data_IF_443150706074
#
_entry.id   IF_443150706074
#
_cell.length_a   1.000
_cell.length_b   1.000
_cell.length_c   1.000
_cell.angle_alpha   90.00
_cell.angle_beta   90.00
_cell.angle_gamma   90.00
#
_symmetry.space_group_name_H-M   'P 1'
#
loop_
_entity.id
_entity.type
_entity.pdbx_description
1 polymer ?
#
# COMPACT_ATOMS: atom_id res chain seq x y z
N UNK A 1 8.41 7.50 9.59
CA UNK A 1 7.04 6.41 9.77
C UNK A 1 7.01 6.44 11.17
N UNK A 2 7.99 5.84 12.07
CA UNK A 2 7.97 5.92 13.80
C UNK A 2 7.81 7.65 14.11
N UNK A 3 8.52 8.21 13.87
CA UNK A 3 9.01 9.28 14.50
C UNK A 3 7.48 10.82 13.80
N UNK A 4 6.60 10.01 13.06
CA UNK A 4 5.73 10.71 12.45
C UNK A 4 6.09 12.40 11.85
N UNK A 5 7.43 12.30 11.66
CA UNK A 5 7.85 13.63 10.94
C UNK A 5 9.02 13.55 9.98
N UNK A 6 9.15 14.07 8.62
CA UNK A 6 9.77 14.05 7.85
C UNK A 6 10.77 15.08 7.98
N UNK A 7 11.89 15.20 7.74
CA UNK A 7 13.15 16.28 7.38
C UNK A 7 13.67 16.28 6.53
N UNK A 8 13.45 17.80 5.76
CA UNK A 8 13.68 17.98 4.19
C UNK A 8 14.86 18.98 4.66
N UNK A 9 16.14 18.96 3.99
CA UNK A 9 17.48 19.48 4.58
C UNK A 9 17.29 20.12 5.78
N UNK A 10 17.02 21.44 6.15
CA UNK A 10 16.89 22.37 7.44
C UNK A 10 15.63 22.36 7.75
N UNK A 11 14.03 22.05 6.93
CA UNK A 11 13.16 21.95 7.21
C UNK A 11 12.26 20.74 8.10
N UNK A 12 11.74 20.86 8.95
CA UNK A 12 11.14 19.35 9.54
C UNK A 12 9.80 19.78 9.66
N UNK A 13 8.82 18.49 8.96
CA UNK A 13 7.30 18.78 8.68
C UNK A 13 6.86 17.09 9.38
N UNK A 14 5.94 17.80 10.46
CA UNK A 14 5.19 16.86 11.06
C UNK A 14 4.08 16.16 10.16
N UNK A 15 3.75 14.96 10.20
CA UNK A 15 2.21 14.08 9.38
C UNK A 15 1.79 13.74 10.66
N UNK A 16 0.05 14.64 9.70
CA UNK A 16 -0.92 14.78 10.61
C UNK A 16 -1.48 13.63 10.65
N UNK A 17 -2.20 13.27 11.66
CA UNK A 17 -3.21 11.96 12.06
C UNK A 17 -4.40 12.16 10.68
N UNK A 18 -5.08 11.31 10.48
CA UNK A 18 -4.63 9.70 10.40
C UNK A 18 -3.48 9.43 9.27
N UNK A 19 -2.36 8.97 9.65
CA UNK A 19 -1.57 8.23 8.84
C UNK A 19 -1.07 6.72 8.63
N UNK A 20 -1.41 6.59 7.21
CA UNK A 20 -1.48 5.23 7.07
C UNK A 20 -0.21 4.99 6.19
N UNK A 21 0.96 3.68 6.25
CA UNK A 21 1.60 3.71 5.46
C UNK A 21 1.06 2.43 4.63
N UNK A 22 1.21 1.98 3.54
CA UNK A 22 1.09 0.77 2.46
C UNK A 22 2.58 1.12 1.75
N UNK A 23 3.04 -0.48 1.98
CA UNK A 23 4.11 -0.55 1.59
C UNK A 23 3.95 -1.85 0.19
N UNK A 24 4.39 -1.75 -0.95
CA UNK A 24 4.44 -3.62 -1.24
C UNK A 24 5.86 -4.24 -1.69
N UNK A 25 5.76 -5.52 -2.23
CA UNK A 25 7.12 -6.54 -2.16
C UNK A 25 6.78 -6.87 -3.55
N UNK A 26 7.73 -6.65 -4.65
CA UNK A 26 7.37 -7.83 -5.45
C UNK A 26 8.07 -8.62 -5.16
N UNK A 27 7.52 -10.20 -5.48
CA UNK A 27 8.08 -11.00 -4.84
C UNK A 27 9.15 -12.00 -6.11
N UNK A 28 8.78 -11.67 -7.25
CA UNK A 28 9.41 -11.79 -8.10
C UNK A 28 10.76 -11.46 -8.72
N UNK A 29 11.05 -10.08 -9.36
CA UNK A 29 11.91 -9.24 -9.73
C UNK A 29 12.53 -8.37 -8.17
N UNK A 30 13.94 -8.88 -8.57
CA UNK A 30 14.75 -8.18 -6.99
C UNK A 30 15.70 -7.74 -8.21
N UNK A 31 15.77 -7.49 -9.43
CA UNK A 31 16.72 -6.50 -10.08
C UNK A 31 16.63 -4.95 -9.80
N UNK A 32 17.42 -4.64 -9.35
CA UNK A 32 17.35 -3.09 -8.86
C UNK A 32 16.44 -2.80 -7.05
N UNK A 33 16.23 -3.88 -7.05
CA UNK A 33 15.30 -3.77 -5.68
C UNK A 33 15.91 -4.37 -4.19
N UNK A 34 16.37 -3.29 -3.16
CA UNK A 34 17.10 -3.56 -1.94
C UNK A 34 16.05 -4.16 -0.99
N UNK A 35 15.95 -5.30 -0.54
CA UNK A 35 14.87 -5.96 0.35
C UNK A 35 15.02 -5.06 1.45
N UNK A 36 14.09 -4.84 2.04
CA UNK A 36 13.62 -4.11 3.15
C UNK A 36 14.15 -5.02 4.99
N UNK A 37 15.24 -4.81 5.35
CA UNK A 37 15.78 -5.22 6.60
C UNK A 37 14.77 -5.82 7.34
N UNK A 38 14.48 -6.70 8.32
CA UNK A 38 13.78 -7.68 9.17
C UNK A 38 13.26 -6.51 10.13
N UNK A 39 14.32 -5.52 10.42
CA UNK A 39 14.05 -4.38 11.77
C UNK A 39 12.38 -3.26 11.14
N UNK A 40 12.71 -3.12 9.75
CA UNK A 40 11.81 -2.22 9.04
C UNK A 40 10.61 -2.79 8.89
N UNK A 41 10.63 -4.04 8.60
CA UNK A 41 9.06 -5.18 8.20
C UNK A 41 8.54 -5.10 9.45
N UNK A 42 9.74 -5.24 10.66
CA UNK A 42 8.72 -5.17 12.23
C UNK A 42 7.77 -3.76 12.39
N UNK A 43 8.10 -2.83 11.82
CA UNK A 43 7.47 -2.37 11.53
C UNK A 43 6.22 -1.29 11.10
N UNK A 44 5.63 -2.63 10.15
CA UNK A 44 4.23 -3.13 9.89
C UNK A 44 3.49 -3.58 11.09
N UNK A 45 2.20 -2.90 11.13
CA UNK A 45 1.03 -3.98 12.06
C UNK A 45 0.90 -5.26 11.34
N UNK A 46 0.79 -5.23 9.66
CA UNK A 46 0.22 -6.11 9.06
C UNK A 46 0.73 -6.42 7.76
N UNK A 47 0.85 -7.57 7.77
CA UNK A 47 1.64 -8.19 6.36
C UNK A 47 0.73 -9.12 5.93
N UNK A 48 0.14 -8.88 4.47
CA UNK A 48 -1.16 -9.16 3.30
C UNK A 48 -0.37 -9.55 2.45
N UNK A 49 -0.79 -11.39 2.25
CA UNK A 49 -0.08 -11.87 1.27
C UNK A 49 -1.08 -11.79 -0.03
N UNK A 50 -1.16 -11.14 -1.40
CA UNK A 50 -2.18 -11.08 -2.04
C UNK A 50 -1.76 -12.56 -3.15
N UNK A 51 -2.87 -12.75 -3.19
CA UNK A 51 -3.02 -13.86 -4.44
C UNK A 51 -3.96 -13.84 -5.41
N UNK A 52 -3.69 -14.07 -6.63
CA UNK A 52 -5.05 -13.80 -7.86
C UNK A 52 -6.13 -14.49 -7.18
N UNK A 53 -7.12 -13.29 -7.78
CA UNK A 53 -8.38 -13.77 -7.73
C UNK A 53 -8.83 -14.99 -8.72
N UNK A 54 -10.30 -15.64 -8.17
CA UNK A 54 -10.72 -16.69 -9.01
C UNK A 54 -11.25 -16.18 -10.52
N UNK A 55 -11.07 -17.00 -11.82
CA UNK A 55 -11.40 -16.31 -12.56
C UNK A 55 -13.10 -15.72 -12.64
N UNK A 56 -14.20 -16.00 -11.63
CA UNK A 56 -15.16 -15.51 -11.83
C UNK A 56 -15.08 -14.09 -10.96
N UNK A 57 -14.00 -13.93 -10.10
CA UNK A 57 -13.67 -13.01 -9.58
C UNK A 57 -13.69 -11.43 -10.38
N UNK A 58 -12.52 -12.17 -11.20
CA UNK A 58 -11.68 -11.49 -12.13
C UNK A 58 -12.65 -10.99 -13.05
N UNK A 59 -13.71 -11.84 -13.66
CA UNK A 59 -14.77 -11.03 -14.65
C UNK A 59 -15.86 -10.55 -14.04
N UNK A 60 -15.83 -10.33 -12.90
CA UNK A 60 -17.14 -9.12 -11.74
C UNK A 60 -15.99 -8.38 -11.70
N UNK A 61 -14.75 -8.35 -11.72
CA UNK A 61 -14.16 -7.08 -11.45
C UNK A 61 -13.58 -6.21 -12.58
N UNK A 62 -13.62 -6.83 -14.14
CA UNK A 62 -13.71 -6.37 -15.24
C UNK A 62 -14.87 -6.01 -15.60
N UNK A 63 -16.00 -6.47 -15.17
CA UNK A 63 -17.26 -5.76 -15.60
C UNK A 63 -17.49 -4.71 -15.25
N UNK A 64 -16.92 -4.55 -13.67
CA UNK A 64 -17.25 -3.38 -12.62
C UNK A 64 -16.61 -2.09 -13.26
N UNK A 65 -15.65 -2.81 -13.71
CA UNK A 65 -14.53 -1.37 -14.08
C UNK A 65 -14.73 -1.06 -15.57
N UNK A 66 -15.56 -1.54 -16.45
CA UNK A 66 -16.27 -1.49 -17.93
C UNK A 66 -17.35 -0.81 -17.50
N UNK A 67 -18.05 -0.98 -16.61
CA UNK A 67 -19.89 -0.61 -16.43
C UNK A 67 -19.19 0.73 -16.16
N UNK A 68 -18.41 1.51 -14.98
CA UNK A 68 -17.81 2.84 -14.88
C UNK A 68 -18.92 2.66 -13.20
N UNK A 69 -19.14 1.49 -12.42
CA UNK A 69 -19.67 1.25 -11.64
C UNK A 69 -19.35 1.39 -10.00
N UNK A 70 -17.71 1.95 -10.39
CA UNK A 70 -17.09 1.65 -8.89
C UNK A 70 -16.72 3.27 -8.51
N UNK A 71 -17.59 4.15 -8.11
CA UNK A 71 -17.68 5.02 -7.29
C UNK A 71 -18.01 4.70 -5.79
N UNK A 72 -17.54 4.20 -4.89
CA UNK A 72 -17.37 3.96 -3.57
C UNK A 72 -17.65 5.56 -2.90
N UNK A 73 -18.88 5.61 -3.31
CA UNK A 73 -18.96 6.90 -2.45
C UNK A 73 -19.29 6.94 -1.10
N UNK A 74 -17.64 6.92 -0.19
CA UNK A 74 -17.25 7.13 1.09
C UNK A 74 -17.28 8.40 1.13
N UNK A 75 -19.25 8.81 1.67
CA UNK A 75 -18.85 9.91 2.51
C UNK A 75 -18.98 9.89 4.06
N UNK A 76 -17.41 10.33 4.43
CA UNK A 76 -17.13 10.88 5.52
C UNK A 76 -16.06 11.97 5.53
#
# INVERSE_FOLDING_TARGET
MQERQVTIGDESFGLKPPFLVMATQNPVEQEGTYPLPEAQVDRFMLKVVIDYPTKSDEQQIVRSQVSGATTPSNQW
#
